data_IF_733666562692
#
_entry.id   IF_733666562692
#
_cell.length_a   1.000
_cell.length_b   1.000
_cell.length_c   1.000
_cell.angle_alpha   90.00
_cell.angle_beta   90.00
_cell.angle_gamma   90.00
#
_symmetry.space_group_name_H-M   'P 1'
#
loop_
_entity.id
_entity.type
_entity.pdbx_description
1 polymer ?
#
# COMPACT_ATOMS: atom_id res chain seq x y z
N UNK A 1 -19.00 -16.13 54.75
CA UNK A 1 -18.54 -16.32 53.39
C UNK A 1 -17.92 -15.75 52.79
N UNK A 2 -16.24 -15.62 52.37
CA UNK A 2 -15.31 -14.82 51.97
C UNK A 2 -15.49 -15.39 50.30
N UNK A 3 -15.92 -14.33 49.45
CA UNK A 3 -15.71 -14.52 48.04
C UNK A 3 -14.19 -14.00 47.67
N UNK A 4 -13.68 -15.60 47.23
CA UNK A 4 -11.91 -15.07 46.67
C UNK A 4 -12.37 -14.64 44.79
N UNK A 5 -11.88 -13.75 45.02
CA UNK A 5 -11.76 -13.29 42.99
C UNK A 5 -10.12 -14.09 42.35
N UNK A 6 -10.59 -15.45 41.75
CA UNK A 6 -10.10 -16.36 40.62
C UNK A 6 -9.61 -15.19 39.66
N UNK A 7 -8.37 -15.09 39.38
CA UNK A 7 -7.34 -14.35 38.68
C UNK A 7 -7.24 -15.22 37.78
N UNK A 8 -7.93 -15.07 36.65
CA UNK A 8 -7.81 -15.53 34.86
C UNK A 8 -6.68 -15.06 34.71
N UNK A 9 -5.10 -15.76 34.64
CA UNK A 9 -3.85 -15.20 33.98
C UNK A 9 -4.63 -15.87 32.36
N UNK A 10 -4.63 -14.99 31.22
CA UNK A 10 -4.31 -15.85 30.00
C UNK A 10 -2.56 -16.15 29.59
N UNK A 11 -3.06 -17.10 28.48
CA UNK A 11 -1.38 -17.34 27.72
C UNK A 11 -0.94 -16.88 27.29
N UNK A 12 0.53 -16.03 26.99
CA UNK A 12 1.24 -15.00 26.11
C UNK A 12 1.33 -15.90 24.84
N UNK A 13 1.03 -15.41 24.09
CA UNK A 13 1.30 -15.49 22.38
C UNK A 13 2.97 -15.56 22.33
N UNK A 14 3.48 -16.65 21.45
CA UNK A 14 4.54 -16.70 21.01
C UNK A 14 5.30 -16.18 19.70
N UNK A 15 6.17 -15.25 20.04
CA UNK A 15 6.70 -14.79 18.53
C UNK A 15 7.87 -15.68 17.86
N UNK A 16 7.43 -15.48 16.56
CA UNK A 16 8.38 -16.40 15.92
C UNK A 16 9.80 -15.50 15.07
N UNK A 17 10.59 -15.73 15.51
CA UNK A 17 11.98 -15.18 15.36
C UNK A 17 12.44 -16.80 14.46
N UNK A 18 12.22 -15.86 12.56
CA UNK A 18 12.95 -16.74 11.96
C UNK A 18 14.66 -16.93 11.85
N UNK A 19 15.26 -17.45 12.19
CA UNK A 19 16.75 -17.75 11.82
C UNK A 19 17.07 -18.11 10.28
N UNK A 20 17.95 -16.94 10.19
CA UNK A 20 18.12 -16.87 8.82
C UNK A 20 19.56 -17.75 8.34
N UNK A 21 19.40 -18.74 7.93
CA UNK A 21 20.50 -19.79 7.72
C UNK A 21 21.35 -19.34 6.46
N UNK A 22 22.29 -18.83 6.63
CA UNK A 22 23.47 -18.32 5.59
C UNK A 22 24.42 -19.90 4.96
N UNK A 23 23.80 -20.08 3.96
CA UNK A 23 25.26 -21.35 3.56
C UNK A 23 25.66 -20.63 2.75
N UNK A 24 27.05 -20.58 3.37
CA UNK A 24 28.42 -21.01 2.82
C UNK A 24 29.04 -21.57 2.56
N UNK A 25 29.07 -21.94 0.61
CA UNK A 25 29.91 -23.09 -0.07
C UNK A 25 30.99 -22.77 -0.31
N UNK A 26 32.46 -23.07 0.59
CA UNK A 26 33.80 -22.75 -0.48
C UNK A 26 33.90 -23.44 -1.48
N UNK A 27 35.66 -23.64 -1.42
CA UNK A 27 36.16 -24.57 -2.68
C UNK A 27 36.72 -23.41 -3.71
N UNK A 28 38.00 -23.12 -4.49
CA UNK A 28 39.29 -24.42 -4.39
C UNK A 28 40.19 -23.56 -4.50
N UNK A 29 41.28 -23.90 -4.05
CA UNK A 29 42.87 -23.66 -4.23
C UNK A 29 43.52 -24.77 -5.01
N UNK A 30 44.54 -24.42 -5.45
CA UNK A 30 45.89 -25.12 -6.38
C UNK A 30 46.24 -25.02 -7.91
N UNK A 31 46.96 -24.42 -8.48
CA UNK A 31 48.93 -24.17 -7.81
C UNK A 31 49.47 -24.16 -9.31
N UNK A 32 50.75 -23.76 -9.21
CA UNK A 32 52.15 -24.18 -9.89
C UNK A 32 51.99 -23.67 -11.39
N UNK A 33 52.96 -22.27 -11.31
CA UNK A 33 53.71 -22.80 -12.66
C UNK A 33 54.36 -21.30 -12.69
N UNK A 34 55.40 -21.14 -12.43
CA UNK A 34 56.87 -20.42 -12.60
C UNK A 34 57.50 -20.48 -14.17
N UNK A 35 57.97 -18.98 -14.30
CA UNK A 35 58.96 -18.38 -14.82
C UNK A 35 59.29 -16.94 -14.42
N UNK A 36 60.52 -16.75 -14.73
CA UNK A 36 61.03 -15.68 -14.32
C UNK A 36 60.88 -14.48 -14.69
N UNK A 37 60.49 -13.15 -13.98
CA UNK A 37 60.57 -12.13 -14.65
C UNK A 37 60.95 -10.93 -13.60
N UNK A 38 61.70 -10.74 -13.64
CA UNK A 38 61.87 -9.46 -12.70
C UNK A 38 61.64 -7.49 -13.19
N UNK A 39 60.15 -7.49 -12.26
CA UNK A 39 60.46 -6.23 -12.17
C UNK A 39 59.86 -5.70 -11.18
N UNK A 40 60.64 -5.11 -10.24
CA UNK A 40 60.52 -5.06 -8.08
C UNK A 40 59.80 -3.60 -8.43
N UNK A 41 58.25 -3.41 -8.23
CA UNK A 41 57.75 -1.93 -7.29
C UNK A 41 57.09 -2.32 -6.14
N UNK A 42 57.76 -2.46 -5.09
CA UNK A 42 56.89 -2.08 -3.77
C UNK A 42 56.07 -0.53 -3.91
N UNK A 43 54.87 -0.79 -3.67
CA UNK A 43 53.77 0.00 -2.90
C UNK A 43 52.32 -0.72 -3.06
N UNK A 44 52.38 -1.32 -2.00
CA UNK A 44 50.87 -1.39 -1.40
C UNK A 44 50.51 -0.13 -1.00
N UNK A 45 49.27 0.28 -1.75
CA UNK A 45 48.17 1.74 -1.42
C UNK A 45 47.10 1.31 -1.56
N UNK A 46 46.31 0.41 -0.88
CA UNK A 46 44.58 0.56 -0.68
C UNK A 46 44.24 2.06 -0.58
N UNK A 47 43.62 2.51 -1.78
CA UNK A 47 42.91 3.82 -1.29
C UNK A 47 41.38 3.24 -1.69
N UNK A 48 40.55 3.39 -1.19
CA UNK A 48 38.80 2.82 -1.46
C UNK A 48 38.28 3.76 -2.19
N UNK A 49 37.13 3.49 -3.12
CA UNK A 49 36.32 4.31 -4.07
C UNK A 49 35.63 4.65 -2.78
N UNK A 50 36.08 6.40 -2.68
CA UNK A 50 34.96 6.79 -2.07
C UNK A 50 33.29 7.21 -3.23
N UNK A 51 32.61 6.14 -3.19
CA UNK A 51 31.33 6.49 -3.52
C UNK A 51 30.87 7.43 -2.59
N UNK A 52 31.01 8.91 -2.95
CA UNK A 52 30.06 9.85 -2.25
C UNK A 52 28.52 9.47 -2.25
N UNK A 53 28.05 8.60 -1.07
CA UNK A 53 26.64 8.44 -0.74
C UNK A 53 26.19 9.82 -0.76
N UNK A 54 25.65 10.55 -1.47
CA UNK A 54 24.64 11.36 -0.93
C UNK A 54 23.18 10.81 -0.61
N UNK A 55 23.48 10.75 1.04
CA UNK A 55 22.59 11.01 1.79
C UNK A 55 21.51 11.76 2.24
N UNK A 56 20.39 11.61 0.81
CA UNK A 56 19.84 12.67 0.73
C UNK A 56 18.73 11.93 2.26
N UNK A 57 18.39 12.20 3.17
CA UNK A 57 17.71 12.04 4.05
C UNK A 57 16.35 12.94 3.28
N UNK A 58 15.47 12.11 2.01
CA UNK A 58 14.29 12.62 1.77
C UNK A 58 13.53 12.02 2.80
N UNK A 59 13.10 13.62 3.71
CA UNK A 59 12.21 13.90 4.85
C UNK A 59 10.75 13.53 3.66
N UNK A 60 10.48 11.96 3.78
CA UNK A 60 8.86 11.97 3.04
C UNK A 60 8.20 12.74 3.66
N UNK A 61 7.12 13.39 3.64
CA UNK A 61 5.90 14.06 4.35
C UNK A 61 5.17 12.74 3.70
N UNK A 62 5.17 11.96 4.58
CA UNK A 62 3.97 11.06 4.22
C UNK A 62 2.83 11.72 4.43
N UNK A 63 2.28 11.71 2.82
CA UNK A 63 0.98 12.29 2.97
C UNK A 63 -0.51 11.70 2.97
N UNK A 64 -1.01 12.15 4.01
CA UNK A 64 -2.21 10.61 4.39
C UNK A 64 -3.33 11.03 3.41
N UNK A 65 -3.61 9.78 3.36
CA UNK A 65 -5.13 9.43 2.28
C UNK A 65 -6.12 10.46 2.27
N UNK A 66 -6.66 11.16 1.77
CA UNK A 66 -8.17 12.00 1.59
C UNK A 66 -8.73 11.70 0.36
N UNK A 67 -10.36 11.54 0.39
CA UNK A 67 -11.11 11.83 -0.40
C UNK A 67 -12.14 12.54 0.06
N UNK A 68 -13.05 13.35 -0.97
CA UNK A 68 -14.50 14.40 -0.85
C UNK A 68 -15.27 13.38 -2.05
N UNK A 69 -16.61 13.54 -1.87
CA UNK A 69 -17.47 12.87 -2.45
C UNK A 69 -18.79 13.50 -2.12
N UNK A 70 -19.32 14.15 -3.52
CA UNK A 70 -20.49 15.02 -3.18
C UNK A 70 -21.57 14.22 -3.96
N UNK A 71 -23.08 14.83 -3.08
CA UNK A 71 -24.72 14.23 -3.32
C UNK A 71 -24.52 14.53 -5.04
N UNK A 72 -24.94 13.25 -5.66
CA UNK A 72 -24.86 13.79 -7.07
C UNK A 72 -26.03 12.95 -8.14
N UNK A 73 -26.52 13.49 -9.13
CA UNK A 73 -27.37 12.41 -10.20
C UNK A 73 -26.58 11.89 -11.41
N UNK A 74 -25.96 10.83 -11.32
CA UNK A 74 -24.60 10.74 -12.00
C UNK A 74 -25.35 10.01 -13.15
N UNK A 75 -24.82 11.15 -14.42
CA UNK A 75 -24.95 10.69 -16.07
C UNK A 75 -24.38 9.42 -16.86
N UNK A 76 -25.13 8.41 -17.43
CA UNK A 76 -24.45 7.58 -18.25
C UNK A 76 -23.51 6.75 -17.25
N UNK A 77 -24.06 6.72 -15.89
CA UNK A 77 -23.48 5.64 -15.12
C UNK A 77 -21.78 6.30 -14.86
N UNK A 78 -21.54 7.40 -14.71
CA UNK A 78 -20.56 7.73 -14.22
C UNK A 78 -20.56 9.11 -12.75
N UNK A 79 -20.38 8.49 -11.85
CA UNK A 79 -19.93 9.09 -10.63
C UNK A 79 -18.22 9.63 -10.69
N UNK A 80 -18.59 11.35 -10.08
CA UNK A 80 -17.80 12.02 -9.92
C UNK A 80 -16.83 12.27 -8.56
N UNK A 81 -15.82 11.52 -8.53
CA UNK A 81 -15.03 11.91 -7.09
C UNK A 81 -14.55 13.39 -7.01
N UNK A 82 -14.55 14.15 -6.19
CA UNK A 82 -14.84 16.02 -6.36
C UNK A 82 -12.92 16.01 -6.26
N UNK A 83 -12.58 15.19 -5.08
CA UNK A 83 -11.23 15.73 -4.55
C UNK A 83 -10.59 14.07 -4.08
N UNK A 84 -9.54 13.56 -4.01
CA UNK A 84 -8.84 12.45 -3.96
C UNK A 84 -7.31 12.55 -3.70
N UNK A 85 -6.52 12.71 -3.00
CA UNK A 85 -4.99 12.54 -2.10
C UNK A 85 -4.70 11.49 -1.93
N UNK A 86 -3.66 10.83 -2.46
CA UNK A 86 -3.21 9.07 -2.40
C UNK A 86 -1.66 9.61 -2.24
N UNK A 87 -0.98 8.85 -1.10
CA UNK A 87 0.13 8.77 -0.39
C UNK A 87 1.19 7.68 -1.41
N UNK A 88 0.52 7.01 -2.19
CA UNK A 88 1.16 6.00 -2.72
C UNK A 88 0.40 5.69 -4.11
N UNK A 89 0.57 4.61 -4.37
CA UNK A 89 -0.33 4.02 -5.78
C UNK A 89 -1.25 3.02 -5.51
N UNK A 90 -2.71 3.31 -5.93
CA UNK A 90 -3.70 3.04 -5.70
C UNK A 90 -4.64 2.74 -6.46
N UNK A 91 -5.98 2.91 -6.19
CA UNK A 91 -7.19 3.27 -6.99
C UNK A 91 -8.51 3.92 -5.81
N UNK A 92 -9.42 4.29 -6.46
CA UNK A 92 -10.58 4.71 -5.61
C UNK A 92 -11.80 3.84 -6.07
N UNK A 93 -12.26 3.05 -5.31
CA UNK A 93 -13.47 2.22 -5.12
C UNK A 93 -14.43 3.06 -4.28
N UNK A 94 -15.83 3.40 -5.43
CA UNK A 94 -17.49 3.34 -4.90
C UNK A 94 -17.69 2.20 -4.56
N UNK A 95 -18.69 1.90 -2.62
CA UNK A 95 -19.08 0.75 -2.32
C UNK A 95 -20.08 1.29 -2.33
N UNK A 96 -21.53 0.68 -2.05
CA UNK A 96 -22.52 0.43 -1.38
C UNK A 96 -22.39 0.67 0.03
N UNK A 97 -23.20 2.04 0.02
CA UNK A 97 -22.79 2.40 1.74
C UNK A 97 -23.58 1.35 2.49
N UNK A 98 -24.95 0.27 2.00
CA UNK A 98 -25.43 -0.18 3.12
C UNK A 98 -24.78 -1.33 4.24
N UNK A 99 -23.69 -1.67 3.98
CA UNK A 99 -22.78 -2.06 5.04
C UNK A 99 -21.21 -1.58 5.24
N UNK A 100 -21.15 -0.48 5.26
CA UNK A 100 -20.42 0.28 5.46
C UNK A 100 -18.85 0.87 4.74
N UNK A 101 -18.01 0.34 4.55
CA UNK A 101 -16.87 0.01 4.04
C UNK A 101 -16.52 -1.20 3.50
N UNK A 102 -17.70 -2.58 3.80
CA UNK A 102 -17.64 -3.83 3.38
C UNK A 102 -18.49 -3.59 2.58
N UNK A 103 -19.66 -2.76 1.69
CA UNK A 103 -20.40 -3.19 0.92
C UNK A 103 -19.79 -3.61 -0.62
N UNK A 104 -20.86 -3.93 -1.17
CA UNK A 104 -20.34 -4.69 -2.91
C UNK A 104 -19.96 -3.12 -3.12
N UNK A 105 -18.65 -3.57 -4.21
CA UNK A 105 -18.49 -2.41 -4.65
C UNK A 105 -18.96 -2.11 -6.81
N UNK A 106 -19.42 -0.68 -6.50
CA UNK A 106 -20.14 -0.37 -7.79
C UNK A 106 -18.95 0.21 -8.50
N UNK A 107 -17.96 -0.18 -9.19
CA UNK A 107 -17.15 0.45 -9.84
C UNK A 107 -15.72 1.16 -9.21
N UNK A 108 -14.80 1.20 -10.01
CA UNK A 108 -13.31 1.21 -9.96
C UNK A 108 -12.82 2.73 -10.50
N UNK A 109 -11.79 3.59 -10.06
CA UNK A 109 -10.98 4.00 -11.04
C UNK A 109 -10.32 3.27 -11.73
N UNK A 110 -9.44 4.02 -12.78
CA UNK A 110 -8.08 3.14 -13.36
C UNK A 110 -6.91 3.51 -11.94
N UNK A 111 -6.26 2.75 -12.38
CA UNK A 111 -4.57 3.01 -11.33
C UNK A 111 -4.45 4.43 -11.18
N UNK A 112 -4.33 4.80 -10.10
CA UNK A 112 -3.53 6.24 -9.68
C UNK A 112 -2.35 5.75 -9.24
N UNK A 113 -1.15 7.04 -9.95
CA UNK A 113 -0.35 7.07 -8.93
C UNK A 113 -0.20 7.89 -7.74
N UNK A 114 0.56 7.58 -6.58
CA UNK A 114 0.48 9.13 -5.45
C UNK A 114 0.24 10.32 -6.27
N UNK A 115 -0.89 11.03 -5.48
CA UNK A 115 -0.80 12.41 -5.59
C UNK A 115 -1.89 12.91 -5.52
N UNK A 116 -2.75 13.85 -6.01
CA UNK A 116 -3.81 14.62 -5.56
C UNK A 116 -4.50 14.46 -7.30
N UNK A 117 -5.81 14.09 -7.27
CA UNK A 117 -6.36 14.26 -8.19
C UNK A 117 -8.01 14.92 -8.13
N UNK A 118 -8.57 15.48 -9.11
CA UNK A 118 -9.92 16.33 -9.05
C UNK A 118 -10.60 15.76 -10.36
N UNK A 119 -11.86 16.12 -9.50
CA UNK A 119 -13.09 15.29 -10.65
C UNK A 119 -12.70 13.93 -11.24
N UNK A 120 -12.10 13.24 -10.88
CA UNK A 120 -12.03 11.65 -11.03
C UNK A 120 -13.43 11.41 -11.47
N UNK A 121 -13.13 10.86 -12.50
CA UNK A 121 -15.03 10.01 -12.94
C UNK A 121 -14.24 8.60 -12.71
N UNK A 122 -15.39 7.79 -11.99
CA UNK A 122 -15.76 6.59 -11.95
C UNK A 122 -17.06 6.28 -12.66
N UNK A 123 -16.45 4.97 -13.57
CA UNK A 123 -18.06 4.11 -13.78
C UNK A 123 -18.16 3.57 -13.28
N UNK A 124 -19.85 3.34 -13.40
CA UNK A 124 -19.82 2.08 -11.98
C UNK A 124 -21.06 1.20 -13.11
N UNK A 125 -20.40 0.08 -12.39
CA UNK A 125 -21.63 -0.92 -13.13
C UNK A 125 -22.43 -1.28 -13.66
N UNK A 126 -23.63 -0.85 -12.63
CA UNK A 126 -24.86 -0.59 -12.60
C UNK A 126 -25.31 0.90 -12.18
N UNK A 127 -26.11 1.68 -12.22
CA UNK A 127 -26.86 2.36 -11.92
C UNK A 127 -28.18 2.05 -11.06
N UNK A 128 -28.39 2.78 -9.91
CA UNK A 128 -29.30 2.15 -8.70
C UNK A 128 -30.09 2.57 -9.47
N UNK A 129 -31.55 1.75 -8.87
CA UNK A 129 -32.97 1.90 -9.63
C UNK A 129 -33.78 3.09 -8.64
N UNK A 130 -32.93 3.73 -7.51
CA UNK A 130 -33.35 4.24 -6.75
C UNK A 130 -32.40 5.42 -5.76
N UNK A 131 -32.82 5.93 -4.76
CA UNK A 131 -31.68 6.87 -4.01
C UNK A 131 -30.60 6.06 -3.65
N UNK A 132 -29.67 5.80 -3.63
CA UNK A 132 -28.48 5.17 -3.06
C UNK A 132 -27.59 5.83 -2.19
N UNK A 133 -27.13 5.30 -0.83
CA UNK A 133 -25.97 6.23 -0.06
C UNK A 133 -24.58 5.29 -0.98
N UNK A 134 -23.67 5.69 -1.25
CA UNK A 134 -22.47 5.22 -1.79
C UNK A 134 -21.08 5.91 -0.92
N UNK A 135 -20.26 4.97 -0.76
CA UNK A 135 -18.80 5.62 0.29
C UNK A 135 -17.86 5.60 -1.21
N UNK A 136 -17.28 6.65 -1.41
CA UNK A 136 -16.22 6.43 -1.83
C UNK A 136 -14.50 6.03 -0.71
N UNK A 137 -14.01 4.80 -1.34
CA UNK A 137 -13.03 4.61 -0.77
C UNK A 137 -11.86 4.50 -0.96
N UNK A 138 -10.49 5.00 -0.80
CA UNK A 138 -9.12 4.64 -1.52
C UNK A 138 -8.12 3.34 -0.97
N UNK A 139 -8.19 2.89 -2.28
CA UNK A 139 -7.36 1.85 -1.74
C UNK A 139 -5.84 1.46 -2.45
N UNK A 140 -4.93 0.86 -1.52
CA UNK A 140 -3.47 0.67 -1.75
C UNK A 140 -3.48 -0.62 -3.32
N UNK A 141 -2.56 -0.26 -3.81
CA UNK A 141 -2.67 -1.18 -4.75
C UNK A 141 -1.09 -1.98 -4.26
N UNK A 142 -1.55 -3.28 -4.07
CA UNK A 142 -0.96 -4.47 -3.02
C UNK A 142 -1.39 -5.52 -3.42
N UNK A 143 -0.66 -6.96 -3.89
CA UNK A 143 0.38 -6.14 -4.71
C UNK A 143 0.20 -4.95 -5.75
N UNK A 144 1.52 -4.44 -5.59
CA UNK A 144 1.43 -3.28 -6.76
C UNK A 144 1.71 -3.59 -8.10
N UNK A 145 0.49 -4.02 -8.63
CA UNK A 145 0.08 -4.64 -10.26
C UNK A 145 -0.83 -4.25 -11.09
N UNK A 146 -1.28 -2.92 -10.52
CA UNK A 146 -2.06 -2.31 -11.27
C UNK A 146 -3.19 -2.73 -11.36
N UNK A 147 -4.09 -4.28 -10.62
CA UNK A 147 -5.14 -4.79 -11.17
C UNK A 147 -6.11 -4.73 -9.46
N UNK A 148 -7.15 -3.72 -9.59
CA UNK A 148 -8.12 -4.11 -8.25
C UNK A 148 -8.98 -5.01 -7.90
N UNK A 149 -8.15 -5.83 -6.48
CA UNK A 149 -8.11 -7.13 -6.23
C UNK A 149 -8.57 -7.38 -4.38
N UNK A 150 -9.31 -6.12 -4.45
CA UNK A 150 -10.31 -5.96 -2.85
C UNK A 150 -11.57 -7.16 -3.18
N UNK A 151 -11.97 -8.37 -2.15
CA UNK A 151 -11.42 -7.49 -0.61
C UNK A 151 -11.12 -8.68 -0.55
N UNK A 152 -10.13 -9.78 -1.63
CA UNK A 152 -9.16 -10.91 -1.11
C UNK A 152 -7.97 -10.33 -0.58
N UNK A 153 -6.70 -11.52 -0.50
CA UNK A 153 -5.50 -10.93 0.20
C UNK A 153 -4.48 -9.79 -0.68
N UNK A 154 -5.50 -8.88 -0.96
CA UNK A 154 -5.26 -7.68 -2.15
C UNK A 154 -5.15 -6.12 -1.64
N UNK A 155 -5.53 -5.47 -3.10
CA UNK A 155 -5.90 -4.16 -1.90
C UNK A 155 -6.85 -3.64 -0.76
N UNK A 156 -6.14 -3.08 0.06
CA UNK A 156 -6.76 -2.59 1.01
C UNK A 156 -6.66 -1.59 1.26
N UNK A 157 -8.17 -1.01 1.85
CA UNK A 157 -8.27 0.40 1.90
C UNK A 157 -7.22 1.17 2.62
N UNK A 158 -6.81 2.37 2.30
CA UNK A 158 -5.92 3.61 2.91
C UNK A 158 -7.44 3.27 4.61
N UNK A 159 -5.98 3.35 5.56
CA UNK A 159 -6.04 4.07 7.14
C UNK A 159 -5.67 5.02 7.79
N UNK A 160 -6.59 6.53 7.92
CA UNK A 160 -6.10 7.42 8.62
C UNK A 160 -6.08 7.00 10.19
N UNK A 161 -6.65 8.46 10.95
CA UNK A 161 -6.32 8.21 12.38
C UNK A 161 -7.84 8.36 13.06
N UNK A 162 -8.50 8.28 11.57
CA UNK A 162 -10.41 8.27 11.83
C UNK A 162 -10.53 6.47 11.61
N UNK A 163 -9.23 5.84 11.20
CA UNK A 163 -10.18 4.61 10.74
C UNK A 163 -10.28 4.33 8.90
N UNK A 164 -10.40 3.73 8.49
CA UNK A 164 -10.65 3.49 7.01
C UNK A 164 -11.20 5.14 6.22
N UNK A 165 -10.31 5.54 5.31
CA UNK A 165 -10.35 6.99 4.33
C UNK A 165 -11.59 6.90 3.64
N UNK A 166 -12.45 7.54 4.00
CA UNK A 166 -14.01 7.15 2.98
C UNK A 166 -14.57 8.43 3.20
N UNK A 167 -15.69 8.94 2.22
CA UNK A 167 -16.24 10.07 2.39
C UNK A 167 -18.26 9.21 1.24
N UNK A 168 -19.02 9.75 2.18
CA UNK A 168 -20.25 9.33 1.85
C UNK A 168 -20.94 10.71 0.72
N UNK A 169 -21.26 9.70 0.02
CA UNK A 169 -22.37 10.96 -0.82
C UNK A 169 -23.91 9.87 -1.17
N UNK A 170 -25.14 10.49 -1.47
CA UNK A 170 -26.40 9.93 -1.94
C UNK A 170 -26.19 10.23 -3.70
N UNK A 171 -26.75 9.23 -4.25
CA UNK A 171 -26.81 8.87 -5.71
C UNK A 171 -27.80 8.48 -6.17
N UNK A 172 -28.74 10.24 -6.58
CA UNK A 172 -30.02 9.98 -7.23
C UNK A 172 -29.97 8.86 -8.68
N UNK A 173 -31.25 8.73 -8.91
CA UNK A 173 -31.39 8.08 -10.26
C UNK A 173 -31.77 9.03 -11.15
N UNK A 174 -31.77 9.45 -12.37
CA UNK A 174 -32.18 10.90 -13.48
C UNK A 174 -33.49 10.71 -13.26
#
# INVERSE_FOLDING_TARGET
MRYEMDSHTAPGIPSRRQALKLFGSGLAAVGLGATTGLAESDTESTTESEATAESETESTTESEATVTLEDQSPHYRTVTVATVTLPDDGFVAVHDASFFTEGPVLGVSAPLSAGEYHKLPIVLDELPDGPLTVAAIPHEDTPSDGVFSYPEDGDAPYVGEGGVVHDYATLQPE
#
